data_IF_075442814794
#
_entry.id   IF_075442814794
#
_cell.length_a   1.000
_cell.length_b   1.000
_cell.length_c   1.000
_cell.angle_alpha   90.00
_cell.angle_beta   90.00
_cell.angle_gamma   90.00
#
_symmetry.space_group_name_H-M   'P 1'
#
loop_
_entity.id
_entity.type
_entity.pdbx_description
1 polymer ?
#
# COMPACT_ATOMS: atom_id res chain seq x y z
N UNK A 1 9.65 -5.80 4.80
CA UNK A 1 8.28 -5.51 4.22
C UNK A 1 7.56 -4.06 4.59
N UNK A 2 7.20 -4.16 5.82
CA UNK A 2 6.05 -2.85 6.09
C UNK A 2 7.23 -1.78 6.04
N UNK A 3 8.40 -1.76 6.46
CA UNK A 3 9.29 -0.08 6.29
C UNK A 3 9.34 0.03 4.79
N UNK A 4 9.86 -0.97 3.81
CA UNK A 4 10.22 -0.58 2.30
C UNK A 4 8.71 -0.43 1.98
N UNK A 5 7.39 -1.02 2.28
CA UNK A 5 5.77 -0.24 1.64
C UNK A 5 6.19 1.50 2.51
N UNK A 6 6.24 1.52 3.60
CA UNK A 6 6.68 3.03 3.93
C UNK A 6 7.03 3.79 3.35
N UNK A 7 8.62 3.51 3.16
CA UNK A 7 9.52 4.24 2.23
C UNK A 7 8.89 4.52 0.51
N UNK A 8 8.16 3.34 -0.19
CA UNK A 8 7.36 3.70 -1.37
C UNK A 8 6.27 4.37 -1.51
N UNK A 9 5.66 4.41 -0.28
CA UNK A 9 4.36 5.18 -0.66
C UNK A 9 4.80 6.98 0.00
N UNK A 10 5.87 7.05 0.46
CA UNK A 10 6.76 8.47 1.30
C UNK A 10 7.01 9.09 0.23
N UNK A 11 7.64 8.30 -0.50
CA UNK A 11 9.14 8.33 -1.80
C UNK A 11 7.42 9.24 -3.13
N UNK A 12 6.66 7.89 -2.97
CA UNK A 12 5.70 8.41 -4.26
C UNK A 12 4.92 9.34 -3.78
N UNK A 13 4.92 10.13 -2.71
CA UNK A 13 4.04 11.65 -2.45
C UNK A 13 5.20 12.73 -2.35
N UNK A 14 6.46 12.34 -2.32
CA UNK A 14 7.17 13.26 -2.20
C UNK A 14 7.59 13.71 -3.47
N UNK A 15 7.05 12.74 -4.51
CA UNK A 15 7.40 13.21 -5.82
C UNK A 15 6.56 13.53 -7.07
N UNK A 16 5.04 13.26 -6.06
CA UNK A 16 3.95 13.26 -6.71
C UNK A 16 2.79 14.61 -5.87
N UNK A 17 3.45 15.44 -5.94
CA UNK A 17 3.16 16.64 -5.05
C UNK A 17 1.59 17.45 -5.51
N UNK A 18 0.81 16.59 -6.44
CA UNK A 18 -0.41 16.84 -6.42
C UNK A 18 -1.23 15.47 -6.43
N UNK A 19 -1.12 14.36 -6.07
CA UNK A 19 -1.62 13.13 -5.61
C UNK A 19 -2.09 13.27 -4.31
N UNK A 20 -3.08 13.36 -3.66
CA UNK A 20 -3.54 13.07 -2.41
C UNK A 20 -3.96 11.84 -2.11
N UNK A 21 -3.95 10.49 -2.89
CA UNK A 21 -4.39 9.07 -3.24
C UNK A 21 -3.86 8.68 -3.86
N UNK A 22 -3.10 7.04 -3.49
CA UNK A 22 -2.75 6.38 -4.60
C UNK A 22 -2.84 4.85 -4.39
N UNK A 23 -3.94 4.06 -5.42
CA UNK A 23 -4.03 2.96 -5.42
C UNK A 23 -2.57 1.51 -5.29
N UNK A 24 -3.14 0.70 -4.54
CA UNK A 24 -2.44 -0.07 -3.81
C UNK A 24 -1.31 -0.78 -5.06
N UNK A 25 -1.91 -1.06 -6.46
CA UNK A 25 -1.18 -1.57 -7.21
C UNK A 25 0.04 -0.84 -8.07
N UNK A 26 -0.11 0.86 -7.91
CA UNK A 26 0.85 1.91 -7.88
C UNK A 26 2.03 1.29 -7.01
N UNK A 27 1.60 1.57 -6.12
CA UNK A 27 2.89 1.23 -5.07
C UNK A 27 3.64 -0.34 -4.86
N UNK A 28 2.37 -1.53 -5.38
CA UNK A 28 2.93 -2.62 -5.58
C UNK A 28 4.13 -2.70 -6.97
N UNK A 29 4.05 -1.57 -7.73
CA UNK A 29 4.75 -1.51 -8.86
C UNK A 29 6.09 -1.13 -8.42
N UNK A 30 5.84 -0.06 -7.74
CA UNK A 30 7.40 0.24 -6.93
C UNK A 30 7.74 -0.68 -6.65
N UNK A 31 7.14 -1.12 -5.60
CA UNK A 31 7.65 -2.35 -4.81
C UNK A 31 8.46 -3.95 -5.69
N UNK A 32 8.04 -3.66 -7.20
CA UNK A 32 8.77 -5.14 -7.64
C UNK A 32 9.78 -3.97 -8.36
N UNK A 33 10.04 -2.91 -8.64
CA UNK A 33 10.98 -2.36 -9.73
C UNK A 33 12.15 -2.14 -8.34
N UNK A 34 11.88 -1.98 -6.81
CA UNK A 34 12.82 -1.98 -5.89
C UNK A 34 13.18 -3.20 -5.37
N UNK A 35 13.00 -4.31 -6.30
CA UNK A 35 13.10 -5.71 -5.83
C UNK A 35 12.69 -6.40 -4.34
N UNK A 36 11.52 -5.56 -3.87
CA UNK A 36 11.16 -5.83 -2.79
C UNK A 36 9.84 -7.42 -2.54
N UNK A 37 8.94 -7.01 -3.81
CA UNK A 37 8.67 -7.83 -3.73
C UNK A 37 8.72 -8.91 -5.52
N UNK A 38 8.84 -10.25 -5.27
CA UNK A 38 8.78 -10.71 -6.99
C UNK A 38 8.56 -10.23 -7.60
N UNK A 39 8.70 -10.58 -9.14
CA UNK A 39 7.78 -10.24 -10.48
C UNK A 39 7.35 -11.41 -10.74
N UNK A 40 6.28 -11.62 -9.50
CA UNK A 40 5.13 -12.82 -10.95
C UNK A 40 3.93 -11.75 -10.41
N UNK A 41 2.75 -12.30 -11.57
CA UNK A 41 1.54 -11.87 -11.34
C UNK A 41 0.51 -11.58 -9.98
N UNK A 42 1.25 -11.90 -9.00
CA UNK A 42 0.50 -12.29 -7.46
C UNK A 42 1.43 -10.83 -6.70
N UNK A 43 2.22 -10.03 -7.09
CA UNK A 43 2.50 -8.44 -6.24
C UNK A 43 1.63 -8.19 -5.40
N UNK A 44 0.76 -7.68 -6.14
CA UNK A 44 -0.70 -6.83 -6.10
C UNK A 44 -1.54 -7.43 -5.02
N UNK A 45 -1.53 -8.69 -5.35
CA UNK A 45 -2.14 -9.45 -4.37
C UNK A 45 -1.02 -10.03 -2.96
N UNK A 46 -0.03 -10.22 -3.00
CA UNK A 46 0.59 -10.10 -1.69
C UNK A 46 0.80 -9.07 -0.82
N UNK A 47 0.74 -7.93 -1.72
CA UNK A 47 0.58 -6.85 -0.71
C UNK A 47 -0.99 -6.57 -0.16
N UNK A 48 -1.95 -6.95 -0.87
CA UNK A 48 -3.61 -6.67 -0.13
C UNK A 48 -3.51 -7.63 0.82
N UNK A 49 -2.78 -9.08 0.70
CA UNK A 49 -3.07 -9.92 1.36
C UNK A 49 -2.00 -9.71 2.91
N UNK A 50 -1.12 -8.85 2.94
CA UNK A 50 -0.66 -8.48 3.78
C UNK A 50 -1.64 -7.62 4.38
N UNK A 51 -1.68 -6.48 3.71
CA UNK A 51 -2.73 -5.25 4.75
C UNK A 51 -4.08 -6.07 5.47
N UNK A 52 -4.74 -6.76 4.34
CA UNK A 52 -5.58 -7.25 5.17
C UNK A 52 -5.58 -8.55 6.66
N UNK A 53 -4.08 -8.90 6.34
CA UNK A 53 -3.80 -9.74 7.35
C UNK A 53 -3.82 -8.85 9.01
N UNK A 54 -2.78 -7.53 8.56
CA UNK A 54 -2.65 -6.21 9.54
C UNK A 54 -3.95 -5.53 9.72
N UNK A 55 -5.29 -5.40 9.32
CA UNK A 55 -6.36 -5.40 9.35
C UNK A 55 -7.18 -6.23 10.79
N UNK A 56 -6.97 -7.67 9.87
CA UNK A 56 -7.07 -8.59 11.46
C UNK A 56 -6.74 -8.57 12.36
N UNK A 57 -5.91 -7.46 12.65
CA UNK A 57 -4.79 -7.81 13.70
C UNK A 57 -4.94 -6.89 14.47
N UNK A 58 -5.39 -5.74 13.90
CA UNK A 58 -5.39 -4.04 14.18
C UNK A 58 -4.05 -4.05 14.10
N UNK A 59 -3.46 -3.92 13.40
CA UNK A 59 -2.24 -3.35 12.93
C UNK A 59 -1.60 -2.51 11.96
N UNK A 60 -2.61 -1.91 11.61
CA UNK A 60 -2.95 -1.17 10.16
C UNK A 60 -1.99 -0.15 10.66
N UNK A 61 -2.01 0.26 11.64
CA UNK A 61 -1.07 1.86 12.37
C UNK A 61 0.43 1.52 11.85
N UNK A 62 0.98 0.26 11.39
CA UNK A 62 2.33 0.10 11.48
C UNK A 62 2.16 0.75 10.02
N UNK A 63 1.67 0.99 8.95
CA UNK A 63 1.43 1.50 7.97
C UNK A 63 0.45 3.16 7.37
N UNK A 64 1.11 3.82 8.14
CA UNK A 64 0.38 5.41 8.65
C UNK A 64 -0.41 5.86 7.47
N UNK A 65 0.06 5.40 6.37
CA UNK A 65 -0.24 6.05 4.94
C UNK A 65 -1.40 5.19 4.62
N UNK A 66 -1.86 3.87 4.94
CA UNK A 66 -2.95 3.09 4.61
C UNK A 66 -4.49 3.53 4.44
N UNK A 67 -5.40 3.74 3.46
CA UNK A 67 -6.88 4.19 3.98
C UNK A 67 -7.20 2.69 3.51
N UNK A 68 -7.66 1.73 4.10
CA UNK A 68 -8.72 0.85 3.49
C UNK A 68 -10.35 1.43 3.48
N UNK A 69 -10.64 1.79 2.04
CA UNK A 69 -12.61 1.67 1.59
C UNK A 69 -12.79 0.82 1.74
N UNK A 70 -13.47 0.70 3.02
CA UNK A 70 -14.14 -0.53 3.43
C UNK A 70 -16.00 -0.45 2.69
N UNK A 71 -16.28 -1.42 1.31
CA UNK A 71 -17.39 -1.89 1.32
C UNK A 71 -18.27 -2.79 1.62
N UNK A 72 -19.83 -2.85 1.56
CA UNK A 72 -20.82 -4.21 1.90
C UNK A 72 -19.44 -5.54 1.62
N UNK A 73 -18.84 -5.96 0.63
CA UNK A 73 -18.19 -7.18 0.19
C UNK A 73 -16.81 -7.18 -0.03
N UNK A 74 -16.49 -5.70 -0.31
CA UNK A 74 -15.21 -6.07 -0.44
C UNK A 74 -14.19 -4.93 0.46
N UNK A 75 -12.82 -4.77 0.64
CA UNK A 75 -12.21 -3.50 0.87
C UNK A 75 -11.51 -3.07 -0.42
N UNK A 76 -11.37 -1.91 -0.83
CA UNK A 76 -10.43 -0.97 -1.85
C UNK A 76 -9.17 -0.93 -1.26
N UNK A 77 -7.93 -0.64 -1.21
CA UNK A 77 -7.01 -0.43 -0.38
C UNK A 77 -6.52 0.51 -1.40
N UNK A 78 -6.25 1.86 -0.27
CA UNK A 78 -5.63 3.02 -1.18
C UNK A 78 -4.20 3.09 -0.13
N UNK A 79 -3.31 4.70 -0.50
CA UNK A 79 -2.53 5.38 0.56
C UNK A 79 -2.88 6.78 0.30
N UNK A 80 -2.82 7.21 1.55
CA UNK A 80 -3.46 8.61 1.70
C UNK A 80 -1.85 9.34 1.68
N UNK A 81 -1.85 10.90 1.56
CA UNK A 81 -0.93 11.64 1.82
C UNK A 81 -1.46 11.85 3.27
N UNK A 82 -0.30 12.01 4.08
CA UNK A 82 -0.83 12.55 5.53
C UNK A 82 -0.78 13.88 5.09
N UNK A 83 -1.86 14.64 5.35
CA UNK A 83 -2.21 15.75 5.32
C UNK A 83 -1.74 16.78 7.17
#
# INVERSE_FOLDING_TARGET
MIQEINKAVQSYFQNNTDAHEVPVKVIASILLERKVLDRNHAAGLKLRQLLKKLDRENRLDEIPFVFPLRKEQYTYWYFKRQT
#
